data_IF_152750192694
#
_entry.id   IF_152750192694
#
_cell.length_a   1.000
_cell.length_b   1.000
_cell.length_c   1.000
_cell.angle_alpha   90.00
_cell.angle_beta   90.00
_cell.angle_gamma   90.00
#
_symmetry.space_group_name_H-M   'P 1'
#
loop_
_entity.id
_entity.type
_entity.pdbx_description
1 polymer ?
#
# COMPACT_ATOMS: atom_id res chain seq x y z
N UNK A 1 4.24 21.85 40.41
CA UNK A 1 3.05 21.98 39.15
C UNK A 1 3.46 22.68 38.30
N UNK A 2 3.72 21.89 36.89
CA UNK A 2 3.85 22.66 35.52
C UNK A 2 2.42 22.86 34.75
N UNK A 3 1.90 24.16 34.66
CA UNK A 3 0.67 24.00 34.06
C UNK A 3 1.17 23.89 32.61
N UNK A 4 0.25 22.97 31.82
CA UNK A 4 0.28 22.30 30.68
C UNK A 4 -0.12 23.71 29.64
N UNK A 5 0.98 23.81 28.63
CA UNK A 5 0.17 24.96 27.79
C UNK A 5 -0.59 24.68 26.90
N UNK A 6 -2.20 25.44 26.88
CA UNK A 6 -3.14 25.56 26.37
C UNK A 6 -2.18 25.92 24.62
N UNK A 7 -2.52 25.03 23.78
CA UNK A 7 -2.25 25.18 22.48
C UNK A 7 -3.18 26.29 21.53
N UNK A 8 -2.90 27.59 21.16
CA UNK A 8 -3.77 27.99 20.36
C UNK A 8 -3.83 27.62 19.02
N UNK A 9 -5.38 27.13 19.09
CA UNK A 9 -5.73 26.68 17.73
C UNK A 9 -5.10 28.15 16.56
N UNK A 10 -4.82 29.13 16.67
CA UNK A 10 -4.90 30.44 15.70
C UNK A 10 -3.44 30.39 15.72
N UNK A 11 -1.89 29.87 16.52
CA UNK A 11 -0.86 29.97 16.60
C UNK A 11 -0.28 28.06 15.72
N UNK A 12 -1.13 27.48 15.92
CA UNK A 12 -0.64 26.42 15.06
C UNK A 12 -0.98 26.48 13.67
N UNK A 13 -2.32 27.17 13.35
CA UNK A 13 -2.47 27.92 11.62
C UNK A 13 -1.30 28.55 11.52
N UNK A 14 -1.09 29.52 11.75
CA UNK A 14 -0.13 30.43 11.54
C UNK A 14 1.38 29.45 11.31
N UNK A 15 2.10 28.46 12.26
CA UNK A 15 3.14 27.54 12.10
C UNK A 15 3.01 26.77 10.69
N UNK A 16 1.86 26.46 10.64
CA UNK A 16 1.79 25.28 9.12
C UNK A 16 1.98 26.02 8.23
N UNK A 17 1.45 27.45 8.22
CA UNK A 17 1.04 28.43 6.81
C UNK A 17 2.59 28.70 7.03
N UNK A 18 3.58 29.07 7.47
CA UNK A 18 5.27 29.34 8.19
C UNK A 18 5.52 28.41 7.21
N UNK A 19 5.90 27.21 7.34
CA UNK A 19 6.44 26.10 6.99
C UNK A 19 5.93 25.81 5.78
N UNK A 20 4.44 25.78 5.26
CA UNK A 20 4.36 25.98 3.86
C UNK A 20 4.81 26.64 2.74
N UNK A 21 5.46 27.96 3.27
CA UNK A 21 6.08 29.40 2.54
C UNK A 21 7.47 28.83 2.60
N UNK A 22 8.38 28.47 3.45
CA UNK A 22 9.45 27.81 4.04
C UNK A 22 9.70 26.18 2.68
N UNK A 23 8.86 25.61 2.96
CA UNK A 23 8.93 24.66 1.65
C UNK A 23 8.55 24.88 0.23
N UNK A 24 7.93 26.02 -0.04
CA UNK A 24 7.73 26.60 -1.42
C UNK A 24 8.68 27.20 -1.22
N UNK A 25 9.63 28.03 -0.81
CA UNK A 25 11.38 28.51 -1.01
C UNK A 25 12.08 27.64 -1.58
N UNK A 26 12.14 26.72 -0.83
CA UNK A 26 12.80 25.43 -1.13
C UNK A 26 13.09 25.10 -2.35
N UNK A 27 11.61 24.54 -2.20
CA UNK A 27 11.48 24.10 -3.95
C UNK A 27 11.46 24.92 -4.59
N UNK A 28 11.48 26.24 -4.87
CA UNK A 28 12.49 27.03 -6.01
C UNK A 28 13.64 27.33 -5.97
N UNK A 29 14.56 27.02 -5.14
CA UNK A 29 16.15 27.23 -4.90
C UNK A 29 16.47 26.13 -6.10
N UNK A 30 15.81 24.30 -5.30
CA UNK A 30 16.08 23.63 -5.94
C UNK A 30 15.50 23.22 -7.58
N UNK A 31 14.57 24.25 -7.81
CA UNK A 31 14.50 24.20 -9.30
C UNK A 31 15.32 25.07 -9.64
N UNK A 32 15.99 26.38 -8.82
CA UNK A 32 16.77 27.27 -10.12
C UNK A 32 18.39 26.34 -10.11
N UNK A 33 18.70 25.39 -9.02
CA UNK A 33 19.88 24.98 -9.07
C UNK A 33 19.83 23.83 -10.07
N UNK A 34 18.76 23.28 -10.47
CA UNK A 34 18.82 22.58 -11.58
C UNK A 34 18.90 23.10 -12.99
N UNK A 35 18.65 24.82 -12.92
CA UNK A 35 19.30 25.42 -13.85
C UNK A 35 20.73 25.94 -14.05
N UNK A 36 21.77 26.18 -13.43
CA UNK A 36 22.91 26.84 -13.60
C UNK A 36 23.73 25.59 -13.51
N UNK A 37 23.74 24.32 -13.57
CA UNK A 37 24.74 23.24 -13.94
C UNK A 37 24.64 23.20 -15.55
N UNK A 38 24.95 24.35 -16.16
CA UNK A 38 25.47 23.93 -17.26
C UNK A 38 27.44 25.29 -17.67
N UNK A 39 27.98 24.58 -17.66
CA UNK A 39 29.47 24.53 -18.01
C UNK A 39 29.88 23.69 -19.09
N UNK A 40 30.49 24.18 -20.18
CA UNK A 40 30.50 24.03 -21.83
C UNK A 40 31.17 22.57 -22.18
N UNK A 41 30.87 21.61 -23.12
CA UNK A 41 31.58 20.72 -23.80
C UNK A 41 30.71 20.05 -24.85
N UNK A 42 30.91 20.39 -25.89
CA UNK A 42 29.51 20.13 -27.20
C UNK A 42 29.70 18.50 -27.71
N UNK A 43 28.36 18.38 -27.85
CA UNK A 43 27.98 17.36 -28.60
C UNK A 43 26.58 18.03 -29.15
N UNK A 44 26.45 17.97 -30.85
CA UNK A 44 25.52 18.49 -31.45
C UNK A 44 24.06 16.92 -31.09
N UNK A 45 22.98 17.93 -30.98
CA UNK A 45 22.00 17.18 -32.16
C UNK A 45 20.54 18.15 -31.54
N UNK A 46 20.41 18.42 -33.05
CA UNK A 46 19.16 19.37 -33.24
C UNK A 46 17.62 18.61 -32.67
N UNK A 47 17.19 19.45 -31.93
CA UNK A 47 15.76 19.12 -32.09
C UNK A 47 14.70 20.39 -31.94
N UNK A 48 13.97 20.87 -32.85
CA UNK A 48 12.99 22.03 -33.45
C UNK A 48 11.68 21.82 -32.54
N UNK A 49 11.43 22.78 -31.86
CA UNK A 49 10.20 23.28 -30.91
C UNK A 49 9.21 22.86 -31.83
N UNK A 50 8.33 21.98 -31.83
CA UNK A 50 7.06 22.35 -31.98
C UNK A 50 6.12 22.39 -31.46
N UNK A 51 5.52 23.31 -31.82
CA UNK A 51 3.80 23.93 -31.49
C UNK A 51 3.12 23.80 -31.18
N UNK A 52 1.99 23.18 -30.29
CA UNK A 52 1.27 22.97 -30.25
C UNK A 52 0.27 23.10 -31.02
N UNK A 53 -0.85 22.89 -31.29
CA UNK A 53 -1.83 23.32 -32.38
C UNK A 53 -2.81 22.06 -32.19
N UNK A 54 -4.22 22.60 -31.65
CA UNK A 54 -5.44 21.50 -31.15
C UNK A 54 -5.84 21.41 -31.87
N UNK A 55 -6.43 20.45 -32.46
CA UNK A 55 -7.75 20.37 -33.46
C UNK A 55 -8.29 18.51 -32.91
N UNK A 56 -9.34 18.93 -32.88
CA UNK A 56 -10.02 17.64 -32.75
C UNK A 56 -10.25 16.60 -33.70
N UNK A 57 -10.34 15.57 -33.90
CA UNK A 57 -11.46 14.34 -34.55
C UNK A 57 -10.92 13.10 -33.94
N UNK A 58 -12.53 12.21 -33.67
CA UNK A 58 -12.61 11.28 -34.23
C UNK A 58 -11.94 10.15 -35.08
N UNK A 59 -11.34 8.88 -35.30
CA UNK A 59 -12.01 7.51 -35.65
C UNK A 59 -11.09 6.49 -35.47
N UNK A 60 -11.72 5.40 -35.21
CA UNK A 60 -11.51 4.21 -34.47
C UNK A 60 -11.12 3.23 -35.79
N UNK A 61 -9.70 2.73 -34.85
CA UNK A 61 -9.60 0.88 -35.54
C UNK A 61 -8.02 0.25 -35.45
N UNK A 62 -8.00 -0.72 -34.54
CA UNK A 62 -7.56 -2.07 -34.84
C UNK A 62 -5.56 -1.81 -34.33
N UNK A 63 -6.04 -3.06 -33.37
CA UNK A 63 -4.97 -3.93 -33.49
C UNK A 63 -3.33 -3.46 -33.31
N UNK A 64 -2.92 -3.97 -32.00
CA UNK A 64 -1.77 -4.45 -31.34
C UNK A 64 -2.01 -5.41 -30.55
N UNK A 65 -1.96 -6.55 -31.10
CA UNK A 65 -1.62 -8.20 -30.30
C UNK A 65 -0.41 -8.01 -30.06
N UNK A 66 -0.39 -8.92 -29.09
CA UNK A 66 0.80 -9.36 -28.12
C UNK A 66 2.03 -8.65 -26.74
N UNK A 67 1.91 -8.58 -25.83
CA UNK A 67 2.94 -9.66 -25.21
C UNK A 67 2.74 -10.39 -23.80
N UNK A 68 1.20 -11.12 -24.20
CA UNK A 68 1.49 -12.21 -23.14
C UNK A 68 2.81 -12.88 -22.44
N UNK A 69 3.38 -12.82 -21.61
CA UNK A 69 4.53 -13.44 -21.48
C UNK A 69 3.40 -14.59 -20.34
N UNK A 70 3.19 -15.88 -21.47
CA UNK A 70 2.65 -17.04 -20.97
C UNK A 70 3.74 -17.78 -20.43
N UNK A 71 4.34 -17.58 -19.34
CA UNK A 71 4.98 -18.20 -18.52
C UNK A 71 4.75 -18.09 -17.25
N UNK A 72 3.75 -18.97 -16.75
CA UNK A 72 2.86 -18.76 -15.18
C UNK A 72 2.67 -20.72 -15.40
N UNK A 73 3.86 -21.18 -14.79
CA UNK A 73 2.99 -23.01 -14.41
C UNK A 73 1.91 -22.73 -13.62
N UNK A 74 1.24 -23.69 -13.89
CA UNK A 74 -0.04 -24.03 -13.36
C UNK A 74 0.08 -24.32 -11.50
N UNK A 75 1.02 -24.82 -11.05
CA UNK A 75 1.60 -25.38 -9.82
C UNK A 75 1.61 -23.95 -9.27
N UNK A 76 1.41 -22.18 -9.02
CA UNK A 76 1.70 -21.46 -8.49
C UNK A 76 0.25 -20.80 -7.93
N UNK A 77 -0.41 -21.45 -9.27
CA UNK A 77 -1.61 -20.73 -9.29
C UNK A 77 -3.24 -21.07 -8.14
N UNK A 78 -2.56 -22.68 -7.35
CA UNK A 78 -3.60 -23.67 -6.68
C UNK A 78 -3.34 -22.73 -5.30
N UNK A 79 -1.81 -22.54 -4.55
CA UNK A 79 -1.85 -21.70 -3.41
C UNK A 79 -2.37 -20.10 -3.08
N UNK A 80 -2.10 -19.45 -4.41
CA UNK A 80 -2.94 -18.18 -4.61
C UNK A 80 -4.09 -18.54 -3.95
N UNK A 81 -5.07 -18.92 -5.20
CA UNK A 81 -6.82 -19.35 -5.33
C UNK A 81 -6.80 -19.51 -3.85
N UNK A 82 -6.31 -20.84 -2.78
CA UNK A 82 -6.94 -20.65 -1.72
C UNK A 82 -6.73 -19.87 -0.68
N UNK A 83 -5.52 -19.17 -0.82
CA UNK A 83 -5.67 -18.17 -0.40
C UNK A 83 -6.48 -16.81 -0.46
N UNK A 84 -6.64 -16.37 -1.53
CA UNK A 84 -7.71 -15.53 -1.99
C UNK A 84 -9.35 -16.49 -1.50
N UNK A 85 -9.66 -17.68 -1.28
CA UNK A 85 -10.30 -18.26 -0.63
C UNK A 85 -10.23 -17.66 0.64
N UNK A 86 -9.69 -18.28 1.64
CA UNK A 86 -9.18 -18.40 3.22
C UNK A 86 -9.18 -16.45 3.14
N UNK A 87 -9.28 -15.57 2.80
CA UNK A 87 -9.17 -14.50 2.99
C UNK A 87 -11.06 -13.75 2.88
N UNK A 88 -11.31 -14.85 2.09
CA UNK A 88 -13.16 -14.16 1.66
C UNK A 88 -13.97 -15.08 3.25
N UNK A 89 -13.20 -16.24 3.37
CA UNK A 89 -14.49 -16.93 4.19
C UNK A 89 -14.39 -16.18 5.94
N UNK A 90 -15.63 -16.19 5.87
CA UNK A 90 -15.69 -15.25 7.30
C UNK A 90 -16.97 -16.28 8.20
N UNK A 91 -15.79 -16.72 9.37
CA UNK A 91 -16.19 -17.91 10.17
C UNK A 91 -17.20 -17.13 11.18
N UNK A 92 -16.77 -15.80 11.75
CA UNK A 92 -17.26 -15.29 12.86
C UNK A 92 -18.43 -14.25 12.16
N UNK A 93 -19.32 -13.75 12.92
CA UNK A 93 -20.31 -12.39 12.31
C UNK A 93 -20.60 -11.43 13.24
N UNK A 94 -20.34 -11.98 14.64
CA UNK A 94 -20.56 -11.34 15.92
C UNK A 94 -19.61 -9.99 15.90
N UNK A 95 -19.80 -9.17 16.85
CA UNK A 95 -19.36 -7.82 17.28
C UNK A 95 -17.32 -8.03 17.49
N UNK A 96 -17.11 -6.82 16.59
CA UNK A 96 -15.33 -7.62 16.96
C UNK A 96 -15.03 -6.44 18.13
N UNK A 97 -14.54 -7.19 18.80
CA UNK A 97 -13.30 -6.74 20.06
C UNK A 97 -12.08 -6.42 19.94
N UNK A 98 -11.77 -5.49 20.61
CA UNK A 98 -10.47 -5.02 20.47
C UNK A 98 -9.56 -5.40 21.68
N UNK A 99 -8.02 -6.48 21.00
CA UNK A 99 -7.20 -6.54 22.07
C UNK A 99 -5.18 -6.23 21.82
N UNK A 100 -4.71 -6.35 22.97
CA UNK A 100 -2.75 -5.83 22.27
C UNK A 100 -2.82 -7.39 22.69
N UNK A 101 -1.80 -7.65 21.57
CA UNK A 101 -1.00 -9.02 21.52
C UNK A 101 0.40 -8.62 21.12
N UNK A 102 0.86 -9.22 21.54
CA UNK A 102 2.43 -9.09 21.25
C UNK A 102 3.22 -10.41 20.38
N UNK A 103 3.86 -10.19 19.57
CA UNK A 103 4.15 -10.92 18.38
C UNK A 103 5.72 -11.03 18.38
N UNK A 104 6.82 -12.38 18.01
CA UNK A 104 8.07 -12.49 17.55
C UNK A 104 8.01 -10.97 16.76
N UNK A 105 9.26 -10.25 15.97
CA UNK A 105 9.39 -9.21 15.05
C UNK A 105 9.50 -9.99 13.63
N UNK A 106 9.88 -11.34 13.64
CA UNK A 106 10.03 -12.22 12.35
C UNK A 106 8.24 -12.61 11.68
N UNK A 107 7.72 -13.15 13.02
CA UNK A 107 6.13 -13.22 12.52
C UNK A 107 5.74 -12.30 12.37
N UNK A 108 5.87 -10.60 13.04
CA UNK A 108 4.91 -9.79 12.43
C UNK A 108 5.27 -9.53 11.20
N UNK A 109 6.44 -9.28 10.81
CA UNK A 109 7.26 -9.10 9.32
C UNK A 109 6.79 -9.78 8.29
N UNK A 110 6.62 -11.23 8.44
CA UNK A 110 5.91 -12.37 7.37
C UNK A 110 4.01 -11.94 7.27
N UNK A 111 3.65 -11.34 8.27
CA UNK A 111 2.19 -11.01 8.21
C UNK A 111 2.55 -9.75 7.22
N UNK A 112 3.22 -8.54 7.76
CA UNK A 112 3.18 -7.49 7.20
C UNK A 112 3.62 -7.35 5.74
N UNK A 113 4.38 -7.88 5.00
CA UNK A 113 5.03 -8.79 3.61
C UNK A 113 4.17 -9.68 3.05
N UNK A 114 2.83 -10.29 3.89
CA UNK A 114 2.26 -11.08 3.08
C UNK A 114 0.91 -9.84 2.72
N UNK A 115 0.52 -9.49 3.73
CA UNK A 115 -0.48 -8.23 3.62
C UNK A 115 -0.18 -7.13 2.40
N UNK A 116 0.90 -6.96 2.39
CA UNK A 116 1.73 -5.93 1.04
C UNK A 116 1.46 -6.69 -0.22
N UNK A 117 2.03 -7.90 -0.09
CA UNK A 117 2.14 -8.87 -1.58
C UNK A 117 0.68 -9.30 -1.86
N UNK A 118 -0.47 -9.33 -0.65
CA UNK A 118 -1.69 -9.67 -1.11
C UNK A 118 -1.75 -8.48 -1.92
N UNK A 119 -1.73 -7.46 -1.44
CA UNK A 119 -2.23 -5.81 -1.87
C UNK A 119 -2.07 -5.11 -3.37
N UNK A 120 -0.89 -5.17 -3.09
CA UNK A 120 0.08 -4.97 -4.30
C UNK A 120 0.01 -5.98 -5.53
N UNK A 121 0.27 -7.35 -5.51
CA UNK A 121 0.42 -8.10 -6.55
C UNK A 121 -0.64 -9.26 -6.31
N UNK A 122 -1.55 -9.25 -6.11
CA UNK A 122 -3.10 -10.33 -6.22
C UNK A 122 -4.47 -9.26 -6.37
N UNK A 123 -4.35 -7.57 -5.94
CA UNK A 123 -5.09 -7.01 -5.83
C UNK A 123 -6.63 -6.65 -4.56
N UNK A 124 -6.24 -7.82 -3.69
CA UNK A 124 -6.90 -7.88 -2.68
C UNK A 124 -6.17 -7.33 -1.45
N UNK A 125 -7.19 -6.17 -0.99
CA UNK A 125 -7.15 -4.94 -0.22
C UNK A 125 -7.37 -5.57 1.43
N UNK A 126 -5.89 -6.11 1.57
CA UNK A 126 -6.29 -6.64 3.34
C UNK A 126 -4.62 -6.19 3.90
N UNK A 127 -5.20 -5.62 5.02
CA UNK A 127 -4.03 -5.20 6.11
C UNK A 127 -3.38 -6.83 7.17
N UNK A 128 -2.47 -6.33 7.80
CA UNK A 128 -1.58 -7.78 8.41
C UNK A 128 -2.84 -8.22 9.82
N UNK A 129 -3.44 -7.28 10.37
CA UNK A 129 -4.35 -7.70 11.23
C UNK A 129 -5.71 -8.19 10.96
N UNK A 130 -5.90 -8.17 9.33
CA UNK A 130 -7.00 -8.69 8.83
C UNK A 130 -6.12 -10.11 8.45
N UNK A 131 -4.94 -10.69 8.33
CA UNK A 131 -4.55 -11.81 8.17
C UNK A 131 -4.41 -12.67 9.30
N UNK A 132 -4.26 -11.89 10.36
CA UNK A 132 -3.83 -12.21 11.62
C UNK A 132 -5.27 -12.79 12.13
N UNK A 133 -6.50 -12.06 12.35
CA UNK A 133 -7.52 -12.42 12.73
C UNK A 133 -8.19 -13.37 11.89
N UNK A 134 -8.05 -13.54 10.28
CA UNK A 134 -8.38 -15.20 9.98
C UNK A 134 -7.67 -16.17 10.34
N UNK A 135 -6.21 -15.86 10.56
CA UNK A 135 -5.51 -16.97 11.04
C UNK A 135 -5.72 -17.68 12.10
N UNK A 136 -6.48 -16.67 13.22
CA UNK A 136 -6.69 -17.62 14.72
C UNK A 136 -8.52 -17.79 14.80
N UNK A 137 -9.43 -17.04 13.43
CA UNK A 137 -10.60 -17.82 13.46
C UNK A 137 -10.92 -18.81 13.04
N UNK A 138 -9.99 -18.81 11.73
CA UNK A 138 -9.49 -20.78 11.14
C UNK A 138 -9.15 -21.76 12.41
N UNK A 139 -8.42 -20.91 13.00
CA UNK A 139 -7.55 -22.30 14.27
C UNK A 139 -9.02 -22.92 15.32
N UNK A 140 -9.90 -21.41 15.61
CA UNK A 140 -10.70 -21.65 16.25
C UNK A 140 -11.52 -22.43 15.68
N UNK A 141 -12.28 -22.24 14.55
CA UNK A 141 -13.26 -23.02 13.84
C UNK A 141 -13.11 -24.16 13.85
N UNK A 142 -11.56 -24.65 13.46
CA UNK A 142 -11.29 -25.96 13.18
C UNK A 142 -11.45 -27.03 14.19
N UNK A 143 -10.95 -26.23 15.42
CA UNK A 143 -10.04 -26.89 16.82
C UNK A 143 -11.14 -27.13 17.65
N UNK A 144 -11.75 -25.60 17.93
CA UNK A 144 -12.51 -25.53 18.88
C UNK A 144 -13.34 -26.68 19.81
N UNK A 145 -14.12 -27.40 19.13
CA UNK A 145 -15.47 -28.33 19.46
C UNK A 145 -14.58 -29.31 19.87
N UNK A 146 -13.39 -29.75 19.35
CA UNK A 146 -12.99 -30.94 19.78
C UNK A 146 -12.10 -31.03 20.87
N UNK A 147 -11.32 -29.73 21.03
CA UNK A 147 -10.24 -29.44 22.32
C UNK A 147 -11.09 -29.67 23.26
N UNK A 148 -12.11 -28.70 23.07
CA UNK A 148 -12.95 -28.30 24.30
C UNK A 148 -13.96 -29.30 24.98
N UNK A 149 -14.30 -30.39 24.31
CA UNK A 149 -14.74 -31.59 24.65
C UNK A 149 -13.63 -32.49 25.54
N UNK A 150 -12.77 -32.42 24.75
CA UNK A 150 -11.28 -33.41 25.99
C UNK A 150 -10.98 -32.56 27.19
N UNK A 151 -10.91 -31.39 26.89
CA UNK A 151 -10.35 -30.38 28.38
C UNK A 151 -11.81 -30.54 29.20
N UNK A 152 -13.23 -30.66 29.02
CA UNK A 152 -14.21 -30.83 29.90
C UNK A 152 -14.89 -31.91 30.11
N UNK A 153 -13.96 -33.21 29.61
CA UNK A 153 -14.12 -34.45 29.93
C UNK A 153 -13.26 -34.94 31.34
N UNK A 154 -11.87 -34.03 31.15
CA UNK A 154 -11.42 -34.37 32.13
C UNK A 154 -11.09 -34.06 33.55
#
# INVERSE_FOLDING_TARGET
MKRGKKVNTLGLIQKMAEQNKETVNVLKTLKSERSIEETPSGSKQHFEPKTVRNTKETAVIENHKGMTSKNSSMTDEYPVRQFKLFLRTENFRDRKESFVLSLSKDCMGKYEKLAQGASYKLDIKTHRNDLIRKVLEDFIDKKYRKLINIIEQK
#
